data_IF_376430333268
#
_entry.id   IF_376430333268
#
_cell.length_a   1.000
_cell.length_b   1.000
_cell.length_c   1.000
_cell.angle_alpha   90.00
_cell.angle_beta   90.00
_cell.angle_gamma   90.00
#
_symmetry.space_group_name_H-M   'P 1'
#
loop_
_entity.id
_entity.type
_entity.pdbx_description
1 polymer ?
#
# COMPACT_ATOMS: atom_id res chain seq x y z
N UNK A 1 6.03 1.08 -2.29
CA UNK A 1 5.22 2.20 -3.29
C UNK A 1 5.45 2.08 -4.43
N UNK A 2 6.84 1.75 -4.87
CA UNK A 2 7.08 1.62 -6.18
C UNK A 2 6.77 0.91 -7.21
N UNK A 3 6.39 -0.51 -6.58
CA UNK A 3 5.62 -1.60 -7.62
C UNK A 3 4.09 -1.17 -7.90
N UNK A 4 3.98 -0.62 -7.03
CA UNK A 4 2.24 -0.20 -6.54
C UNK A 4 1.96 0.90 -7.15
N UNK A 5 3.05 1.59 -7.05
CA UNK A 5 2.73 2.80 -8.33
C UNK A 5 3.14 2.30 -10.13
N UNK A 6 3.57 1.66 -10.65
CA UNK A 6 3.81 1.32 -11.77
C UNK A 6 2.35 0.64 -11.82
N UNK A 7 2.19 -0.60 -11.00
CA UNK A 7 0.96 -1.15 -11.32
C UNK A 7 -0.19 -0.47 -11.39
N UNK A 8 -0.64 0.64 -10.36
CA UNK A 8 -1.32 1.22 -11.39
C UNK A 8 -1.55 2.41 -12.37
N UNK A 9 -0.73 2.74 -12.76
CA UNK A 9 -0.29 3.53 -13.49
C UNK A 9 -0.35 2.87 -15.07
N UNK A 10 -0.17 1.54 -15.07
CA UNK A 10 -0.67 0.63 -16.28
C UNK A 10 -2.39 0.56 -16.97
N UNK A 11 -2.92 1.49 -15.63
CA UNK A 11 -4.38 1.41 -16.04
C UNK A 11 -4.83 2.95 -15.86
N UNK A 12 -4.56 4.19 -14.90
CA UNK A 12 -4.79 5.15 -15.04
C UNK A 12 -3.75 6.04 -15.15
N UNK A 13 -3.70 7.65 -14.46
CA UNK A 13 -2.54 8.74 -14.99
C UNK A 13 -1.85 8.47 -14.09
N UNK A 14 -0.77 9.50 -13.96
CA UNK A 14 0.67 9.38 -13.03
C UNK A 14 0.31 9.74 -12.08
N UNK A 15 -0.60 10.84 -11.76
CA UNK A 15 -1.09 11.42 -10.39
C UNK A 15 -1.71 11.18 -10.06
N UNK A 16 -2.92 10.15 -10.18
CA UNK A 16 -4.02 9.62 -9.71
C UNK A 16 -3.46 8.05 -9.00
N UNK A 17 -2.51 7.43 -9.95
CA UNK A 17 -1.43 6.29 -9.64
C UNK A 17 -0.85 6.59 -8.60
N UNK A 18 0.01 7.89 -8.14
CA UNK A 18 1.19 8.08 -7.14
C UNK A 18 0.26 8.46 -6.18
N UNK A 19 -0.63 9.08 -6.32
CA UNK A 19 -1.46 9.31 -4.75
C UNK A 19 -2.21 8.21 -4.24
N UNK A 20 -3.12 7.19 -5.34
CA UNK A 20 -3.29 6.10 -4.66
C UNK A 20 -2.71 5.03 -4.00
N UNK A 21 -1.26 5.00 -4.72
CA UNK A 21 -0.33 4.29 -4.31
C UNK A 21 0.09 4.66 -2.86
N UNK A 22 0.20 6.06 -3.03
CA UNK A 22 1.10 6.44 -1.74
C UNK A 22 0.10 6.53 -0.22
N UNK A 23 -1.27 6.81 -0.51
CA UNK A 23 -2.47 6.18 0.19
C UNK A 23 -2.47 5.27 0.59
N UNK A 24 -2.46 4.21 -0.17
CA UNK A 24 -2.42 2.63 0.54
C UNK A 24 -1.00 2.10 1.18
N UNK A 25 -0.20 2.46 0.71
CA UNK A 25 0.92 2.04 1.66
C UNK A 25 0.81 2.52 2.78
N UNK A 26 0.69 3.75 2.84
CA UNK A 26 0.41 4.75 4.45
C UNK A 26 -0.49 4.05 5.12
N UNK A 27 -1.84 4.03 4.38
CA UNK A 27 -2.68 3.24 5.09
C UNK A 27 -2.65 1.64 5.67
N UNK A 28 -1.58 0.86 5.18
CA UNK A 28 -1.36 -0.34 5.78
C UNK A 28 -0.33 -0.04 6.65
N UNK A 29 0.64 0.89 6.41
CA UNK A 29 1.59 0.62 7.46
C UNK A 29 0.57 1.35 8.73
N UNK A 30 0.00 2.12 8.65
CA UNK A 30 -0.73 2.77 9.52
C UNK A 30 -1.63 1.61 10.46
N UNK A 31 -2.58 0.55 9.60
CA UNK A 31 -2.63 -0.34 10.13
C UNK A 31 -2.25 -1.10 11.03
N UNK A 32 -0.35 -1.82 10.57
CA UNK A 32 0.76 -2.65 10.67
C UNK A 32 0.85 -1.82 12.45
N UNK A 33 1.43 -1.14 12.16
CA UNK A 33 1.43 0.18 13.35
C UNK A 33 1.07 -0.23 14.47
N UNK A 34 -0.41 -0.08 14.32
CA UNK A 34 -1.72 0.07 15.40
C UNK A 34 -1.88 -1.25 15.87
N UNK A 35 -0.82 -2.36 14.84
CA UNK A 35 -1.48 -4.06 15.55
C UNK A 35 -0.26 -4.61 16.32
N UNK A 36 1.21 -3.84 15.70
CA UNK A 36 2.05 -4.68 16.13
C UNK A 36 3.57 -3.46 16.37
N UNK A 37 3.31 -2.02 16.40
CA UNK A 37 3.86 -1.25 16.28
C UNK A 37 4.95 -1.19 15.35
N UNK A 38 6.44 -0.92 16.02
CA UNK A 38 7.61 -0.77 14.51
C UNK A 38 7.63 -2.40 13.92
N UNK A 39 7.50 -2.89 14.89
CA UNK A 39 7.47 -4.30 14.45
C UNK A 39 6.47 -5.61 13.56
N UNK A 40 6.60 -4.47 12.26
CA UNK A 40 6.13 -5.32 10.73
C UNK A 40 7.51 -4.98 9.89
N UNK A 41 7.32 -5.80 8.51
CA UNK A 41 8.44 -5.59 7.50
C UNK A 41 7.88 -5.45 6.54
N UNK A 42 8.60 -5.42 5.46
CA UNK A 42 8.49 -5.24 4.28
C UNK A 42 7.02 -6.47 3.40
N UNK A 43 7.18 -7.81 3.84
CA UNK A 43 6.48 -8.94 3.92
C UNK A 43 5.21 -8.52 4.08
N UNK A 44 5.27 -7.84 5.58
CA UNK A 44 3.81 -7.72 6.21
C UNK A 44 3.17 -6.70 5.79
N UNK A 45 4.21 -5.60 5.17
CA UNK A 45 3.26 -4.33 4.36
C UNK A 45 3.12 -4.30 3.52
N UNK A 46 3.68 -5.73 2.35
CA UNK A 46 3.03 -5.81 0.93
C UNK A 46 1.46 -6.70 1.37
N UNK A 47 1.60 -7.93 2.23
CA UNK A 47 0.51 -8.72 2.33
C UNK A 47 -0.95 -7.74 2.76
N UNK A 48 -0.67 -6.30 4.16
CA UNK A 48 -1.64 -6.14 4.09
C UNK A 48 -1.75 -4.90 3.01
N UNK A 49 -1.40 -4.46 1.84
CA UNK A 49 -1.73 -3.36 0.96
C UNK A 49 -1.98 -4.35 -0.35
N UNK A 50 -2.22 -5.53 -0.06
CA UNK A 50 -2.98 -6.59 -0.65
C UNK A 50 -3.77 -6.93 -0.24
N UNK A 51 -4.27 -6.95 0.86
CA UNK A 51 -5.54 -7.27 1.74
C UNK A 51 -6.39 -6.08 1.18
N UNK A 52 -5.45 -4.95 1.73
CA UNK A 52 -6.91 -2.87 1.43
C UNK A 52 -7.12 -2.82 0.05
N UNK A 53 -6.29 -3.23 -0.99
CA UNK A 53 -6.54 -3.62 -2.02
C UNK A 53 -8.07 -4.17 -2.61
N UNK A 54 -7.83 -5.41 -1.76
CA UNK A 54 -9.11 -6.31 -2.22
C UNK A 54 -10.25 -6.46 -1.74
N UNK A 55 -10.21 -5.54 -0.37
CA UNK A 55 -11.66 -5.28 0.09
C UNK A 55 -11.64 -5.83 1.03
N UNK A 56 -11.04 -6.69 1.88
CA UNK A 56 -10.51 -7.47 2.58
C UNK A 56 -10.15 -7.47 3.91
#
# INVERSE_FOLDING_TARGET
QAGLAVSLLAKNDAFTSGAASSYLVKKAADNLFNSVGVSYNADDLSREVSRLFSGQ
#
